data_IF_314609648701
#
_entry.id   IF_314609648701
#
_cell.length_a   1.000
_cell.length_b   1.000
_cell.length_c   1.000
_cell.angle_alpha   90.00
_cell.angle_beta   90.00
_cell.angle_gamma   90.00
#
_symmetry.space_group_name_H-M   'P 1'
#
loop_
_entity.id
_entity.type
_entity.pdbx_description
1 polymer ?
#
# COMPACT_ATOMS: atom_id res chain seq x y z
N UNK A 1 -19.40 1.27 12.50
CA UNK A 1 -20.09 2.03 11.31
C UNK A 1 -20.81 3.26 12.26
N UNK A 2 -20.37 4.29 11.97
CA UNK A 2 -20.81 5.55 12.86
C UNK A 2 -22.14 5.93 12.18
N UNK A 3 -23.33 6.05 12.83
CA UNK A 3 -24.20 5.84 12.15
C UNK A 3 -24.50 7.94 12.57
N UNK A 4 -25.30 8.17 11.15
CA UNK A 4 -25.89 9.34 10.96
C UNK A 4 -26.96 9.95 11.22
N UNK A 5 -27.57 10.51 12.38
CA UNK A 5 -28.95 11.01 12.38
C UNK A 5 -29.44 11.72 11.57
N UNK A 6 -30.09 11.43 10.71
CA UNK A 6 -31.08 12.66 9.95
C UNK A 6 -32.09 13.13 10.14
N UNK A 7 -32.72 13.02 11.82
CA UNK A 7 -33.89 13.57 12.49
C UNK A 7 -33.63 15.43 12.65
N UNK A 8 -32.29 15.94 12.21
CA UNK A 8 -32.66 17.32 12.19
C UNK A 8 -32.99 18.24 11.25
N UNK A 9 -32.56 19.78 11.48
CA UNK A 9 -33.26 20.59 10.26
C UNK A 9 -31.70 19.71 8.84
N UNK A 10 -32.45 20.24 7.75
CA UNK A 10 -31.97 20.35 7.07
C UNK A 10 -30.45 20.95 6.88
N UNK A 11 -30.37 22.14 7.44
CA UNK A 11 -28.70 22.68 7.75
C UNK A 11 -28.07 21.82 8.67
N UNK A 12 -28.61 21.33 9.74
CA UNK A 12 -27.90 20.64 10.93
C UNK A 12 -27.01 19.10 9.94
N UNK A 13 -28.02 18.78 9.40
CA UNK A 13 -27.66 17.43 8.60
C UNK A 13 -26.37 17.97 7.72
N UNK A 14 -26.58 18.66 6.53
CA UNK A 14 -25.49 19.59 6.03
C UNK A 14 -24.32 19.48 6.60
N UNK A 15 -24.33 19.96 7.78
CA UNK A 15 -23.10 20.58 9.02
C UNK A 15 -22.34 18.49 9.76
N UNK A 16 -23.13 18.36 9.60
CA UNK A 16 -22.89 16.75 10.37
C UNK A 16 -22.33 16.01 9.30
N UNK A 17 -23.19 15.79 7.64
CA UNK A 17 -22.39 15.18 6.96
C UNK A 17 -20.81 15.94 6.45
N UNK A 18 -21.03 17.34 6.46
CA UNK A 18 -19.36 18.30 6.15
C UNK A 18 -18.51 17.57 7.47
N UNK A 19 -19.26 17.87 8.43
CA UNK A 19 -17.98 17.51 9.77
C UNK A 19 -17.30 16.04 9.44
N UNK A 20 -18.43 14.97 9.33
CA UNK A 20 -18.06 13.53 8.70
C UNK A 20 -16.82 13.32 7.58
N UNK A 21 -17.43 13.94 6.85
CA UNK A 21 -16.79 14.26 5.61
C UNK A 21 -15.22 14.86 5.66
N UNK A 22 -14.90 15.56 6.76
CA UNK A 22 -13.43 16.48 7.68
C UNK A 22 -12.93 15.08 8.49
N UNK A 23 -13.76 14.65 8.60
CA UNK A 23 -13.26 13.47 9.45
C UNK A 23 -12.19 12.51 8.48
N UNK A 24 -13.31 12.09 7.43
CA UNK A 24 -12.57 10.95 6.30
C UNK A 24 -11.67 11.47 5.84
N UNK A 25 -11.51 12.29 5.33
CA UNK A 25 -10.39 13.22 4.62
C UNK A 25 -9.08 13.11 5.37
N UNK A 26 -9.01 13.20 7.28
CA UNK A 26 -8.07 13.59 7.64
C UNK A 26 -7.43 12.30 7.84
N UNK A 27 -8.15 11.36 8.00
CA UNK A 27 -8.44 9.52 8.24
C UNK A 27 -7.51 9.04 7.38
N UNK A 28 -8.17 9.51 5.75
CA UNK A 28 -7.41 8.73 4.46
C UNK A 28 -6.32 9.50 4.17
N UNK A 29 -5.88 10.67 4.60
CA UNK A 29 -4.34 11.40 4.35
C UNK A 29 -3.75 11.36 5.58
N UNK A 30 -3.98 10.51 6.32
CA UNK A 30 -2.98 9.90 7.68
C UNK A 30 -2.95 8.41 7.25
N UNK A 31 -3.78 7.90 6.57
CA UNK A 31 -2.99 6.37 5.97
C UNK A 31 -2.57 6.76 4.75
N UNK A 32 -2.56 7.53 4.34
CA UNK A 32 -1.61 7.69 3.34
C UNK A 32 0.18 8.18 3.31
N UNK A 33 -0.05 8.89 4.74
CA UNK A 33 1.08 9.22 4.64
C UNK A 33 2.43 8.20 5.79
N UNK A 34 0.97 7.16 6.33
CA UNK A 34 1.89 6.08 6.86
C UNK A 34 2.01 4.92 5.83
N UNK A 35 1.30 5.34 4.92
CA UNK A 35 1.67 3.89 3.53
C UNK A 35 2.81 4.46 2.97
N UNK A 36 3.02 6.00 2.64
CA UNK A 36 4.54 5.99 2.22
C UNK A 36 5.32 6.01 3.09
N UNK A 37 5.36 6.51 4.67
CA UNK A 37 6.82 6.04 5.30
C UNK A 37 6.86 4.42 5.74
N UNK A 38 6.27 3.81 5.39
CA UNK A 38 6.47 2.06 5.27
C UNK A 38 6.97 2.01 4.07
N UNK A 39 6.45 2.68 2.59
CA UNK A 39 7.34 2.07 1.86
C UNK A 39 9.04 2.96 1.55
N UNK A 40 9.44 4.06 2.21
CA UNK A 40 10.01 4.68 2.41
C UNK A 40 10.99 3.50 3.29
N UNK A 41 10.58 3.09 4.47
CA UNK A 41 11.22 2.37 5.32
C UNK A 41 11.62 1.21 3.95
N UNK A 42 10.97 0.49 3.85
CA UNK A 42 11.60 -0.59 2.72
C UNK A 42 12.51 -0.07 1.88
N UNK A 43 12.16 0.85 1.52
CA UNK A 43 13.50 1.50 0.31
C UNK A 43 14.62 1.48 0.84
N UNK A 44 14.78 1.68 2.31
CA UNK A 44 15.82 1.90 3.16
C UNK A 44 16.40 0.66 3.37
N UNK A 45 15.49 -0.46 4.12
CA UNK A 45 15.98 -2.02 4.21
C UNK A 45 16.21 -2.73 2.64
N UNK A 46 15.33 -2.30 1.64
CA UNK A 46 15.96 -2.56 0.78
C UNK A 46 17.31 -2.70 0.03
N UNK A 47 18.14 -1.29 0.45
CA UNK A 47 19.30 -0.63 0.21
C UNK A 47 20.31 -1.53 0.99
N UNK A 48 19.54 -1.23 2.56
CA UNK A 48 20.54 -2.64 3.24
C UNK A 48 21.11 -4.14 2.98
N UNK A 49 20.09 -4.53 2.89
CA UNK A 49 20.18 -5.83 2.20
C UNK A 49 20.71 -5.99 0.56
N UNK A 50 20.86 -5.20 -0.24
CA UNK A 50 21.52 -5.38 -1.34
C UNK A 50 22.85 -5.36 -1.22
N UNK A 51 23.74 -5.25 -0.06
CA UNK A 51 25.07 -5.06 0.67
C UNK A 51 25.30 -6.60 1.14
N UNK A 52 24.50 -7.22 1.02
CA UNK A 52 24.29 -8.49 2.07
C UNK A 52 25.26 -9.32 0.58
N UNK A 53 26.05 -10.63 1.50
CA UNK A 53 26.31 -11.61 0.27
C UNK A 53 25.56 -11.58 -0.85
N UNK A 54 26.40 -12.23 -2.19
CA UNK A 54 25.55 -12.62 -3.39
C UNK A 54 24.56 -13.94 -2.69
N UNK A 55 25.10 -15.11 -2.19
CA UNK A 55 24.01 -16.23 -2.17
C UNK A 55 22.71 -16.02 -0.84
N UNK A 56 22.80 -14.93 -0.07
CA UNK A 56 21.88 -14.70 0.69
C UNK A 56 20.93 -13.64 -0.08
N UNK A 57 21.73 -12.87 -0.92
CA UNK A 57 20.70 -11.92 -1.90
C UNK A 57 19.80 -12.84 -2.56
N UNK A 58 20.15 -13.78 -3.41
CA UNK A 58 19.78 -14.99 -3.93
C UNK A 58 18.59 -15.45 -3.39
N UNK A 59 18.87 -16.45 -2.19
CA UNK A 59 17.97 -16.54 -1.17
C UNK A 59 16.67 -15.97 -1.29
N UNK A 60 17.40 -14.45 -0.44
CA UNK A 60 16.01 -13.26 -0.19
C UNK A 60 14.81 -13.02 -1.27
N UNK A 61 15.69 -13.17 -2.59
CA UNK A 61 14.60 -12.96 -3.55
C UNK A 61 14.05 -13.40 -3.90
N UNK A 62 14.53 -15.17 -3.64
CA UNK A 62 13.95 -16.22 -4.30
C UNK A 62 12.91 -16.82 -2.99
N UNK A 63 13.12 -16.23 -1.92
CA UNK A 63 11.94 -16.50 -0.76
C UNK A 63 10.81 -15.49 -1.06
N UNK A 64 11.28 -14.27 -1.43
CA UNK A 64 10.11 -12.79 -1.75
C UNK A 64 8.97 -13.02 -2.83
N UNK A 65 10.07 -14.23 -4.25
CA UNK A 65 9.27 -14.13 -5.47
C UNK A 65 8.13 -15.01 -5.10
N UNK A 66 8.98 -16.53 -4.15
CA UNK A 66 7.96 -17.61 -3.42
C UNK A 66 6.79 -16.69 -2.87
N UNK A 67 6.81 -15.70 -1.53
CA UNK A 67 5.92 -15.44 -0.93
C UNK A 67 4.86 -14.49 -2.17
N UNK A 68 5.19 -13.78 -2.80
CA UNK A 68 4.48 -12.86 -4.17
C UNK A 68 3.48 -13.86 -4.94
N UNK A 69 4.40 -14.92 -4.98
CA UNK A 69 3.42 -15.71 -5.87
C UNK A 69 2.47 -16.67 -5.47
N UNK A 70 2.48 -17.20 -4.02
CA UNK A 70 1.87 -17.75 -3.25
C UNK A 70 0.52 -16.36 -2.44
N UNK A 71 0.81 -15.11 -2.52
CA UNK A 71 -0.35 -14.08 -2.69
C UNK A 71 -0.94 -14.04 -3.16
N UNK A 72 -0.26 -13.63 -4.98
CA UNK A 72 -1.34 -13.99 -6.31
C UNK A 72 -2.54 -14.88 -5.73
N UNK A 73 -1.71 -16.17 -5.86
CA UNK A 73 -2.85 -17.97 -5.79
C UNK A 73 -4.20 -17.24 -4.50
N UNK A 74 -3.56 -17.11 -3.50
CA UNK A 74 -4.22 -17.07 -2.27
C UNK A 74 -5.80 -15.86 -2.76
N UNK A 75 -5.22 -14.63 -3.40
CA UNK A 75 -5.97 -13.44 -4.28
C UNK A 75 -7.18 -14.48 -4.87
N UNK A 76 -6.85 -15.13 -5.83
CA UNK A 76 -7.44 -16.08 -7.02
C UNK A 76 -8.35 -17.27 -6.15
N UNK A 77 -7.76 -17.77 -5.29
CA UNK A 77 -8.27 -19.09 -4.20
C UNK A 77 -9.70 -18.18 -2.89
N UNK A 78 -9.46 -16.96 -2.99
CA UNK A 78 -10.41 -16.37 -2.27
C UNK A 78 -11.53 -16.07 -3.11
N UNK A 79 -11.19 -15.11 -4.27
CA UNK A 79 -11.99 -14.72 -5.02
C UNK A 79 -13.17 -15.72 -5.27
N UNK A 80 -12.96 -16.93 -5.63
CA UNK A 80 -13.53 -18.44 -5.74
C UNK A 80 -14.56 -18.86 -4.91
N UNK A 81 -14.09 -18.69 -3.60
CA UNK A 81 -14.56 -18.98 -2.35
C UNK A 81 -15.88 -19.22 -2.41
N UNK A 82 -16.64 -20.22 -2.56
CA UNK A 82 -18.16 -20.28 -2.48
C UNK A 82 -18.93 -20.07 -0.86
N UNK A 83 -18.03 -19.86 0.06
CA UNK A 83 -18.22 -20.31 1.32
C UNK A 83 -18.38 -18.85 1.78
N UNK A 84 -18.00 -17.33 1.39
CA UNK A 84 -17.42 -16.10 1.42
C UNK A 84 -18.92 -15.08 0.65
N UNK A 85 -19.16 -13.88 1.25
CA UNK A 85 -19.92 -13.20 0.74
C UNK A 85 -19.23 -12.78 -0.32
N UNK A 86 -19.87 -12.27 -1.27
CA UNK A 86 -19.29 -11.30 -2.38
C UNK A 86 -18.31 -9.77 -1.58
N UNK A 87 -18.51 -9.30 -0.36
CA UNK A 87 -18.06 -8.33 0.11
C UNK A 87 -16.40 -8.86 0.60
N UNK A 88 -16.77 -10.57 1.29
CA UNK A 88 -15.59 -11.28 1.93
C UNK A 88 -15.00 -12.04 1.02
N UNK A 89 -14.93 -11.87 -0.52
CA UNK A 89 -14.21 -12.31 -2.06
C UNK A 89 -13.65 -11.16 -1.89
N UNK A 90 -14.06 -9.89 -1.83
CA UNK A 90 -13.49 -8.98 -2.47
C UNK A 90 -12.43 -8.18 -1.72
N UNK A 91 -12.92 -8.41 -0.14
CA UNK A 91 -12.01 -7.88 0.89
C UNK A 91 -10.85 -8.51 0.57
N UNK A 92 -10.93 -10.30 0.83
CA UNK A 92 -9.67 -11.14 1.06
C UNK A 92 -9.25 -10.62 -0.04
N UNK A 93 -9.49 -10.98 -1.69
CA UNK A 93 -8.77 -10.79 -2.84
C UNK A 93 -7.86 -9.47 -2.35
N UNK A 94 -8.78 -8.42 -2.56
CA UNK A 94 -7.80 -6.63 -2.53
C UNK A 94 -6.41 -7.16 -1.73
N UNK A 95 -7.00 -7.57 -0.38
CA UNK A 95 -5.79 -7.73 0.66
C UNK A 95 -4.18 -8.53 0.23
N UNK A 96 -4.91 -9.90 -0.33
CA UNK A 96 -3.19 -10.66 -1.06
C UNK A 96 -3.24 -10.11 -2.43
N UNK A 97 -3.50 -9.39 -2.96
CA UNK A 97 -3.37 -8.32 -4.07
C UNK A 97 -2.38 -7.30 -4.10
N UNK A 98 -2.54 -6.36 -3.18
CA UNK A 98 -1.49 -5.37 -2.05
C UNK A 98 -0.50 -5.88 -1.33
N UNK A 99 -0.52 -7.02 -0.67
CA UNK A 99 0.33 -7.64 -0.42
C UNK A 99 1.41 -8.33 -1.59
N UNK A 100 1.21 -8.69 -2.55
CA UNK A 100 1.76 -9.19 -3.61
C UNK A 100 2.76 -7.81 -4.70
N UNK A 101 1.64 -6.90 -4.62
CA UNK A 101 2.08 -5.40 -5.45
C UNK A 101 3.26 -5.13 -4.60
N UNK A 102 3.29 -4.97 -2.99
CA UNK A 102 4.21 -4.41 -2.11
C UNK A 102 5.42 -5.59 -2.24
N UNK A 103 5.26 -6.85 -2.24
CA UNK A 103 6.85 -7.63 -2.88
C UNK A 103 7.11 -7.06 -4.09
N UNK A 104 6.38 -6.91 -5.06
CA UNK A 104 7.04 -6.77 -6.34
C UNK A 104 7.39 -5.43 -6.03
N UNK A 105 7.19 -4.01 -5.62
CA UNK A 105 8.01 -3.02 -4.95
C UNK A 105 9.03 -3.46 -4.73
N UNK A 106 8.96 -3.93 -3.71
CA UNK A 106 10.39 -4.66 -2.94
C UNK A 106 11.24 -5.46 -3.56
N UNK A 107 11.23 -6.39 -4.33
CA UNK A 107 11.86 -7.00 -5.10
C UNK A 107 12.57 -6.21 -6.33
N UNK A 108 11.91 -5.11 -6.85
CA UNK A 108 12.27 -3.86 -7.94
C UNK A 108 13.29 -3.10 -7.21
N UNK A 109 13.15 -2.59 -5.99
CA UNK A 109 13.71 -1.73 -5.73
C UNK A 109 15.00 -2.63 -4.75
N UNK A 110 15.23 -3.99 -4.49
CA UNK A 110 16.39 -4.75 -4.12
C UNK A 110 17.13 -4.86 -5.24
N UNK A 111 16.49 -5.19 -6.87
CA UNK A 111 17.28 -5.18 -7.96
C UNK A 111 17.85 -3.79 -8.03
N UNK A 112 17.64 -2.76 -8.30
CA UNK A 112 17.87 -1.08 -8.50
C UNK A 112 18.90 -0.94 -7.48
N UNK A 113 19.23 -0.96 -6.12
CA UNK A 113 20.03 -0.82 -5.13
C UNK A 113 21.10 -1.83 -5.72
N UNK A 114 20.96 -3.42 -5.82
CA UNK A 114 22.02 -4.05 -6.07
C UNK A 114 22.76 -3.59 -7.68
N UNK A 115 21.71 -3.13 -8.33
CA UNK A 115 22.57 -2.51 -9.68
C UNK A 115 23.75 -1.20 -9.45
N UNK A 116 23.45 -0.22 -8.20
CA UNK A 116 23.86 0.91 -7.70
C UNK A 116 23.07 1.88 -8.79
N UNK A 117 21.76 2.33 -9.17
CA UNK A 117 20.77 2.74 -9.28
C UNK A 117 19.78 3.07 -8.10
N UNK A 118 19.79 4.62 -8.33
CA UNK A 118 18.63 5.09 -7.20
C UNK A 118 17.42 4.35 -7.10
N UNK A 119 17.28 4.35 -6.00
CA UNK A 119 15.95 4.02 -5.36
C UNK A 119 14.81 4.91 -4.77
N UNK A 120 15.31 6.04 -4.88
CA UNK A 120 14.49 7.32 -4.51
C UNK A 120 14.39 7.81 -5.86
N UNK A 121 13.03 8.26 -6.14
CA UNK A 121 12.58 9.18 -6.80
C UNK A 121 12.14 10.58 -6.08
N UNK A 122 13.08 11.41 -6.09
CA UNK A 122 12.93 12.83 -5.89
C UNK A 122 11.99 13.21 -6.46
N UNK A 123 10.84 13.30 -6.15
CA UNK A 123 9.70 14.14 -6.49
C UNK A 123 9.79 15.10 -6.67
N UNK A 124 9.97 15.78 -8.00
CA UNK A 124 10.38 17.61 -8.14
C UNK A 124 9.14 17.97 -7.79
N UNK A 125 8.93 18.68 -6.77
CA UNK A 125 7.87 19.40 -6.13
C UNK A 125 8.17 21.01 -6.20
N UNK A 126 8.54 20.62 -6.97
CA UNK A 126 9.63 22.46 -7.27
C UNK A 126 8.47 23.17 -8.57
N UNK A 127 7.59 24.33 -7.48
CA UNK A 127 7.40 25.37 -8.28
C UNK A 127 8.67 25.99 -8.99
N UNK A 128 8.49 25.70 -10.15
CA UNK A 128 9.31 26.62 -10.77
C UNK A 128 8.83 27.92 -11.01
N UNK A 129 10.02 28.89 -10.18
CA UNK A 129 9.63 30.45 -10.11
C UNK A 129 10.04 30.68 -11.34
N UNK A 130 9.23 31.38 -12.43
CA UNK A 130 9.43 31.68 -13.71
C UNK A 130 9.58 33.69 -12.94
N UNK A 131 10.93 33.93 -13.12
CA UNK A 131 11.19 35.29 -12.93
C UNK A 131 10.45 36.36 -14.28
#
# INVERSE_FOLDING_TARGET
>A
VPTIDFSGTTQQVLQLLADEHSKLVKQVSDLEFRANAHRFMFMFVASALSNIDESQYEALMAMTENARKSNINSAEKFASDPKLTPEQRSGARRAFEVMAEEMEEFLTSMRKAKSGESIFTVIQGGKSIED
#
